data_IF_327040898547
#
_entry.id   IF_327040898547
#
_cell.length_a   1.000
_cell.length_b   1.000
_cell.length_c   1.000
_cell.angle_alpha   90.00
_cell.angle_beta   90.00
_cell.angle_gamma   90.00
#
_symmetry.space_group_name_H-M   'P 1'
#
loop_
_entity.id
_entity.type
_entity.pdbx_description
1 polymer ?
#
# COMPACT_ATOMS: atom_id res chain seq x y z
N UNK A 1 -77.30 -14.90 42.49
CA UNK A 1 -77.96 -14.35 41.42
C UNK A 1 -79.31 -14.55 41.18
N UNK A 2 -78.88 -15.91 40.65
CA UNK A 2 -80.34 -15.71 40.35
C UNK A 2 -81.90 -16.56 41.02
N UNK A 3 -81.32 -16.51 42.48
CA UNK A 3 -82.27 -16.63 43.89
C UNK A 3 -82.85 -14.89 43.61
N UNK A 4 -81.82 -13.80 43.81
CA UNK A 4 -82.32 -12.75 44.14
C UNK A 4 -83.58 -11.95 43.09
N UNK A 5 -83.01 -12.29 41.35
CA UNK A 5 -83.63 -11.52 41.32
C UNK A 5 -85.15 -12.73 40.69
N UNK A 6 -85.44 -13.70 40.75
CA UNK A 6 -86.39 -14.81 41.15
C UNK A 6 -87.23 -14.12 42.52
N UNK A 7 -86.48 -14.22 43.52
CA UNK A 7 -86.96 -13.37 44.41
C UNK A 7 -88.11 -11.60 44.38
N UNK A 8 -87.20 -10.66 43.46
CA UNK A 8 -87.42 -9.81 43.40
C UNK A 8 -88.73 -9.78 42.41
N UNK A 9 -88.96 -10.46 41.15
CA UNK A 9 -90.09 -11.42 39.96
C UNK A 9 -90.97 -11.99 40.99
N UNK A 10 -90.95 -12.80 41.89
CA UNK A 10 -91.81 -13.44 42.74
C UNK A 10 -92.49 -11.88 43.80
N UNK A 11 -91.40 -11.04 44.22
CA UNK A 11 -92.42 -9.86 44.74
C UNK A 11 -93.54 -9.02 44.70
N UNK A 12 -93.46 -8.70 42.63
CA UNK A 12 -94.06 -8.10 42.21
C UNK A 12 -95.07 -9.16 41.93
N UNK A 13 -94.87 -10.30 41.55
CA UNK A 13 -96.20 -11.37 41.10
C UNK A 13 -96.89 -11.56 42.59
N UNK A 14 -96.33 -11.59 43.41
CA UNK A 14 -96.76 -11.85 44.53
C UNK A 14 -97.71 -10.55 45.19
N UNK A 15 -97.50 -9.36 44.99
CA UNK A 15 -97.76 -8.42 44.85
C UNK A 15 -99.58 -8.22 43.74
N UNK A 16 -99.36 -8.94 43.25
CA UNK A 16 -100.88 -9.13 42.31
C UNK A 16 -101.89 -10.52 42.26
N UNK A 17 -101.50 -11.09 43.65
CA UNK A 17 -102.46 -11.88 43.63
C UNK A 17 -103.31 -10.97 44.16
N UNK A 18 -104.95 -11.69 44.09
CA UNK A 18 -106.02 -11.13 44.67
C UNK A 18 -106.22 -11.21 45.71
N UNK A 19 -106.35 -10.87 47.25
CA UNK A 19 -106.82 -10.49 48.37
C UNK A 19 -105.56 -11.30 49.61
N UNK A 20 -105.33 -10.50 50.23
CA UNK A 20 -105.31 -10.34 51.67
C UNK A 20 -106.36 -8.63 51.98
N UNK A 21 -106.58 -9.42 53.34
CA UNK A 21 -107.08 -8.22 54.35
C UNK A 21 -106.75 -6.54 53.91
N UNK A 22 -107.82 -5.90 54.87
CA UNK A 22 -107.58 -4.74 54.96
C UNK A 22 -106.18 -3.65 55.78
N UNK A 23 -105.62 -4.81 56.34
CA UNK A 23 -104.32 -4.72 57.05
C UNK A 23 -103.02 -4.82 56.18
N UNK A 24 -102.95 -5.43 55.04
CA UNK A 24 -101.31 -5.82 54.49
C UNK A 24 -100.85 -4.82 52.94
N UNK A 25 -101.99 -3.10 53.40
CA UNK A 25 -101.48 -2.24 52.03
C UNK A 25 -100.15 -1.47 52.34
N UNK A 26 -100.01 -1.80 53.21
CA UNK A 26 -98.22 -1.11 53.93
C UNK A 26 -97.19 -2.29 53.54
N UNK A 27 -97.78 -3.42 53.40
CA UNK A 27 -96.54 -4.69 52.97
C UNK A 27 -96.63 -4.80 51.29
N UNK A 28 -97.75 -4.46 50.57
CA UNK A 28 -97.58 -4.84 49.61
C UNK A 28 -96.36 -3.13 48.78
N UNK A 29 -96.76 -2.08 49.24
CA UNK A 29 -96.46 -0.91 48.68
C UNK A 29 -95.16 -1.04 49.50
N UNK A 30 -94.44 -1.70 50.43
CA UNK A 30 -93.00 -2.01 50.85
C UNK A 30 -92.62 -2.97 49.53
N UNK A 31 -93.07 -3.85 49.37
CA UNK A 31 -92.44 -4.78 48.48
C UNK A 31 -92.69 -4.48 46.78
N UNK A 32 -93.61 -3.75 46.41
CA UNK A 32 -93.46 -3.29 45.60
C UNK A 32 -92.51 -2.32 44.95
N UNK A 33 -91.78 -1.24 46.45
CA UNK A 33 -90.84 -0.12 45.92
C UNK A 33 -89.67 -0.96 45.98
N UNK A 34 -89.27 -2.14 47.16
CA UNK A 34 -88.30 -2.54 46.86
C UNK A 34 -88.21 -3.80 45.52
N UNK A 35 -89.39 -4.18 45.50
CA UNK A 35 -89.27 -5.08 44.35
C UNK A 35 -88.90 -4.39 42.79
N UNK A 36 -89.53 -2.77 43.01
CA UNK A 36 -89.17 -2.52 41.87
C UNK A 36 -87.56 -2.21 41.59
N UNK A 37 -87.35 -1.19 42.95
CA UNK A 37 -86.08 -1.08 42.86
C UNK A 37 -85.09 -2.22 42.97
N UNK A 38 -85.27 -3.56 43.19
CA UNK A 38 -84.29 -4.98 42.58
C UNK A 38 -84.75 -5.12 41.37
N UNK A 39 -85.86 -5.06 40.88
CA UNK A 39 -85.85 -5.11 39.42
C UNK A 39 -85.11 -4.30 38.61
N UNK A 40 -84.94 -2.77 39.05
CA UNK A 40 -83.80 -1.98 38.54
C UNK A 40 -82.47 -1.88 38.21
N UNK A 41 -82.23 -2.59 40.03
CA UNK A 41 -80.77 -2.54 40.27
C UNK A 41 -80.27 -3.49 40.21
N UNK A 42 -80.47 -4.93 40.31
CA UNK A 42 -80.08 -6.02 40.43
C UNK A 42 -79.69 -6.78 39.02
N UNK A 43 -80.42 -6.23 37.53
CA UNK A 43 -79.65 -6.25 35.72
C UNK A 43 -78.27 -5.69 36.06
N UNK A 44 -78.49 -3.94 36.48
CA UNK A 44 -77.60 -3.21 36.70
C UNK A 44 -76.05 -3.80 37.17
N UNK A 45 -76.96 -4.18 38.06
CA UNK A 45 -75.52 -4.91 38.90
C UNK A 45 -75.05 -6.34 38.35
N UNK A 46 -75.88 -7.43 38.05
CA UNK A 46 -75.22 -8.57 37.28
C UNK A 46 -74.37 -7.76 36.25
N UNK A 47 -74.81 -6.92 34.94
CA UNK A 47 -74.17 -6.55 34.08
C UNK A 47 -72.54 -5.78 34.19
N UNK A 48 -73.20 -4.86 35.04
CA UNK A 48 -71.75 -4.04 35.83
C UNK A 48 -70.86 -4.97 36.07
N UNK A 49 -71.24 -6.39 37.32
CA UNK A 49 -70.31 -7.36 37.90
C UNK A 49 -69.60 -8.20 36.57
N UNK A 50 -70.64 -8.66 35.59
CA UNK A 50 -69.99 -9.29 34.28
C UNK A 50 -68.96 -8.80 33.76
N UNK A 51 -69.11 -7.13 33.34
CA UNK A 51 -68.06 -6.34 32.51
C UNK A 51 -66.99 -6.28 33.67
N UNK A 52 -66.74 -6.18 34.79
CA UNK A 52 -65.80 -6.14 35.87
C UNK A 52 -64.99 -7.40 35.51
N UNK A 53 -65.69 -8.39 35.70
CA UNK A 53 -65.29 -9.87 35.42
C UNK A 53 -64.60 -10.13 34.20
N UNK A 54 -65.14 -9.47 33.00
CA UNK A 54 -64.58 -9.44 31.77
C UNK A 54 -63.43 -9.17 30.94
N UNK A 55 -63.50 -7.90 31.80
CA UNK A 55 -62.35 -6.27 32.08
C UNK A 55 -61.01 -7.43 32.48
N UNK A 56 -61.67 -7.84 34.09
CA UNK A 56 -60.25 -8.43 34.60
C UNK A 56 -60.03 -9.49 33.63
N UNK A 57 -60.29 -10.29 33.40
CA UNK A 57 -59.97 -11.45 32.23
C UNK A 57 -59.14 -10.69 31.09
N UNK A 58 -59.70 -10.08 30.16
CA UNK A 58 -59.00 -9.18 28.94
C UNK A 58 -57.55 -8.96 29.48
N UNK A 59 -57.77 -8.02 30.59
CA UNK A 59 -56.51 -7.75 31.15
C UNK A 59 -55.44 -8.78 31.81
N UNK A 60 -55.58 -9.63 32.32
CA UNK A 60 -54.87 -10.70 32.70
C UNK A 60 -54.48 -11.48 31.29
N UNK A 61 -55.47 -11.36 30.51
CA UNK A 61 -54.83 -12.35 28.82
C UNK A 61 -53.83 -11.45 28.32
N UNK A 62 -54.64 -9.97 28.40
CA UNK A 62 -53.50 -9.36 27.56
C UNK A 62 -52.19 -9.17 28.78
N UNK A 63 -52.23 -9.18 29.29
CA UNK A 63 -51.13 -9.00 30.19
C UNK A 63 -50.29 -10.35 30.19
N UNK A 64 -50.44 -11.51 30.07
CA UNK A 64 -49.77 -12.98 29.51
C UNK A 64 -49.64 -12.67 28.20
N UNK A 65 -49.98 -12.46 27.04
CA UNK A 65 -49.78 -11.98 25.51
C UNK A 65 -48.40 -11.56 25.66
N UNK A 66 -48.84 -9.98 26.43
CA UNK A 66 -47.65 -9.04 26.63
C UNK A 66 -46.38 -9.86 27.01
N UNK A 67 -45.97 -10.40 28.20
CA UNK A 67 -45.00 -10.95 28.73
C UNK A 67 -44.79 -12.25 27.28
N UNK A 68 -45.57 -12.94 27.15
CA UNK A 68 -45.08 -13.66 25.92
C UNK A 68 -44.19 -13.13 24.86
N UNK A 69 -45.04 -12.05 24.58
CA UNK A 69 -44.31 -11.17 23.60
C UNK A 69 -42.87 -10.94 23.76
N UNK A 70 -42.97 -10.52 24.97
CA UNK A 70 -41.78 -10.05 25.61
C UNK A 70 -40.38 -10.52 25.88
N UNK A 71 -40.87 -12.19 26.17
CA UNK A 71 -39.68 -12.98 26.57
C UNK A 71 -39.05 -13.65 25.17
N UNK A 72 -40.48 -14.13 24.32
CA UNK A 72 -39.89 -14.16 22.73
C UNK A 72 -39.29 -13.52 21.96
N UNK A 73 -39.49 -12.13 22.08
CA UNK A 73 -38.52 -10.96 21.26
C UNK A 73 -37.73 -11.15 22.12
N UNK A 74 -37.00 -11.27 23.45
CA UNK A 74 -36.02 -11.03 24.34
C UNK A 74 -34.95 -12.29 23.62
N UNK A 75 -35.78 -13.91 23.34
CA UNK A 75 -35.20 -14.79 22.81
C UNK A 75 -34.61 -14.79 21.66
N UNK A 76 -35.30 -14.12 20.67
CA UNK A 76 -35.01 -14.12 19.20
C UNK A 76 -33.80 -12.87 18.91
N UNK A 77 -34.12 -11.75 19.98
CA UNK A 77 -32.82 -10.93 19.47
C UNK A 77 -31.56 -11.23 20.14
N UNK A 78 -31.38 -12.46 21.31
CA UNK A 78 -30.39 -13.23 21.55
C UNK A 78 -30.05 -13.98 21.08
N UNK A 79 -30.84 -14.87 19.85
CA UNK A 79 -30.09 -15.80 18.92
C UNK A 79 -29.81 -14.79 17.92
N UNK A 80 -30.57 -13.74 17.72
CA UNK A 80 -29.78 -12.96 16.46
C UNK A 80 -28.35 -11.95 16.74
N UNK A 81 -28.10 -11.85 17.70
CA UNK A 81 -26.92 -11.31 18.36
C UNK A 81 -26.00 -12.42 18.53
N UNK A 82 -26.16 -13.69 18.99
CA UNK A 82 -25.41 -14.51 19.17
C UNK A 82 -24.65 -15.17 17.54
N UNK A 83 -25.68 -14.85 16.62
CA UNK A 83 -25.38 -15.92 15.16
C UNK A 83 -24.58 -14.77 14.45
N UNK A 84 -24.96 -13.10 14.97
CA UNK A 84 -24.14 -11.76 14.06
C UNK A 84 -22.80 -11.94 14.69
N UNK A 85 -23.00 -12.20 16.13
CA UNK A 85 -21.35 -12.03 16.86
C UNK A 85 -20.48 -13.24 16.28
N UNK A 86 -21.13 -14.61 15.98
CA UNK A 86 -20.55 -15.78 15.43
C UNK A 86 -20.10 -15.12 13.52
N UNK A 87 -20.96 -14.64 12.90
CA UNK A 87 -20.75 -14.67 11.46
C UNK A 87 -19.53 -13.32 11.65
N UNK A 88 -19.52 -12.60 12.50
CA UNK A 88 -18.40 -11.21 12.34
C UNK A 88 -17.01 -12.04 12.47
N UNK A 89 -16.62 -12.43 14.08
CA UNK A 89 -16.06 -13.56 13.88
C UNK A 89 -15.15 -14.45 12.73
N UNK A 90 -16.41 -15.04 12.10
CA UNK A 90 -16.10 -15.73 10.94
C UNK A 90 -15.71 -15.09 9.86
N UNK A 91 -15.75 -13.55 9.89
CA UNK A 91 -15.68 -13.10 8.36
C UNK A 91 -14.39 -12.27 8.98
N UNK A 92 -14.10 -12.06 10.41
CA UNK A 92 -13.13 -11.66 10.77
C UNK A 92 -11.38 -12.32 10.36
N UNK A 93 -12.33 -13.81 11.04
CA UNK A 93 -10.66 -15.08 10.31
C UNK A 93 -10.57 -14.93 9.03
N UNK A 94 -11.76 -15.07 8.22
CA UNK A 94 -11.62 -14.89 6.61
C UNK A 94 -10.62 -13.68 6.10
N UNK A 95 -11.15 -12.76 6.48
CA UNK A 95 -10.31 -11.40 6.00
C UNK A 95 -9.02 -11.35 6.78
N UNK A 96 -8.52 -11.95 7.64
CA UNK A 96 -6.60 -12.07 8.28
C UNK A 96 -6.28 -12.99 7.82
N UNK A 97 -7.04 -14.35 7.22
CA UNK A 97 -6.32 -15.37 6.49
C UNK A 97 -5.95 -14.99 5.16
N UNK A 98 -7.06 -14.19 4.32
CA UNK A 98 -6.96 -13.67 3.35
C UNK A 98 -6.10 -12.32 3.05
N UNK A 99 -5.35 -12.03 3.99
CA UNK A 99 -4.28 -10.63 4.23
C UNK A 99 -3.42 -11.48 4.13
N UNK A 100 -3.15 -12.67 5.26
CA UNK A 100 -2.15 -13.39 5.37
C UNK A 100 -1.46 -13.82 3.99
N UNK A 101 -2.27 -14.82 3.24
CA UNK A 101 -2.24 -15.11 1.58
C UNK A 101 -1.42 -13.72 0.80
N UNK A 102 -2.04 -12.67 0.83
CA UNK A 102 -1.81 -11.70 -0.01
C UNK A 102 -0.32 -11.00 0.36
N UNK A 103 0.06 -10.85 1.60
CA UNK A 103 1.21 -10.49 1.92
C UNK A 103 2.10 -11.68 1.77
N UNK A 104 2.11 -13.11 1.41
CA UNK A 104 2.73 -14.12 1.87
C UNK A 104 3.48 -14.04 0.02
N UNK A 105 2.06 -13.72 -0.86
CA UNK A 105 2.43 -13.54 -1.89
C UNK A 105 3.07 -12.30 -2.58
N UNK A 106 2.67 -11.41 -2.35
CA UNK A 106 3.90 -10.32 -2.56
C UNK A 106 4.86 -10.04 -2.19
N UNK A 107 5.20 -10.73 -0.98
CA UNK A 107 6.90 -10.79 -0.65
C UNK A 107 7.37 -12.04 -1.04
N UNK A 108 6.93 -13.39 -1.54
CA UNK A 108 7.38 -14.53 -2.59
C UNK A 108 7.54 -13.56 -4.02
N UNK A 109 6.51 -12.59 -4.51
CA UNK A 109 6.92 -11.82 -6.01
C UNK A 109 7.91 -11.25 -5.63
N UNK A 110 7.70 -9.87 -4.64
CA UNK A 110 9.14 -9.43 -4.90
C UNK A 110 10.36 -9.94 -4.47
N UNK A 111 10.52 -10.88 -3.49
CA UNK A 111 11.94 -11.86 -3.84
C UNK A 111 11.81 -12.24 -5.29
N UNK A 112 11.31 -12.96 -5.93
CA UNK A 112 11.47 -13.54 -7.28
C UNK A 112 11.86 -12.13 -8.48
N UNK A 113 11.61 -11.29 -8.04
CA UNK A 113 11.51 -10.23 -9.00
C UNK A 113 13.54 -9.58 -8.88
N UNK A 114 13.69 -9.23 -7.60
CA UNK A 114 14.75 -9.31 -6.80
C UNK A 114 15.52 -10.35 -7.48
N UNK A 115 15.80 -11.17 -7.28
CA UNK A 115 16.24 -12.56 -7.97
C UNK A 115 16.30 -12.49 -9.48
N UNK A 116 15.09 -11.87 -10.09
CA UNK A 116 15.45 -11.81 -11.57
C UNK A 116 16.44 -10.37 -11.99
N UNK A 117 16.47 -9.29 -10.79
CA UNK A 117 16.78 -8.07 -11.32
C UNK A 117 18.26 -8.27 -11.18
N UNK A 118 18.68 -9.09 -10.13
CA UNK A 118 20.27 -9.70 -10.18
C UNK A 118 20.89 -10.83 -10.85
N UNK A 119 19.95 -11.43 -11.85
CA UNK A 119 20.16 -12.22 -12.61
C UNK A 119 20.57 -11.67 -14.27
N UNK A 120 19.67 -10.30 -14.28
CA UNK A 120 19.90 -9.72 -15.55
C UNK A 120 21.30 -9.07 -15.55
N UNK A 121 21.61 -8.52 -14.31
CA UNK A 121 22.94 -7.69 -13.62
C UNK A 121 24.02 -8.79 -14.32
N UNK A 122 23.76 -9.80 -13.37
CA UNK A 122 24.82 -10.90 -13.78
C UNK A 122 25.22 -11.67 -15.56
N UNK A 123 24.03 -11.51 -16.32
CA UNK A 123 23.78 -12.01 -16.81
C UNK A 123 24.46 -11.41 -18.34
N UNK A 124 25.29 -9.92 -17.71
CA UNK A 124 25.77 -8.75 -18.62
C UNK A 124 27.52 -9.43 -18.47
N UNK A 125 27.82 -10.11 -17.47
CA UNK A 125 28.99 -10.68 -17.26
C UNK A 125 29.28 -12.18 -18.40
N UNK A 126 28.45 -12.30 -18.81
CA UNK A 126 28.07 -13.78 -19.84
C UNK A 126 29.09 -14.07 -20.61
N UNK A 127 29.62 -15.07 -21.78
CA UNK A 127 30.86 -15.06 -22.28
C UNK A 127 30.09 -14.09 -23.96
N UNK A 128 28.90 -14.34 -23.80
CA UNK A 128 28.11 -13.86 -25.33
C UNK A 128 26.69 -13.15 -24.87
N UNK A 129 27.22 -11.71 -24.35
CA UNK A 129 25.70 -10.56 -24.14
C UNK A 129 24.74 -10.33 -25.67
N UNK A 130 23.66 -10.55 -25.71
CA UNK A 130 23.17 -10.35 -26.51
C UNK A 130 22.52 -8.97 -26.27
N UNK A 131 22.03 -7.84 -27.16
CA UNK A 131 21.17 -6.94 -26.87
C UNK A 131 20.19 -6.70 -26.34
N UNK A 132 19.34 -7.99 -26.04
CA UNK A 132 18.02 -7.79 -25.25
C UNK A 132 18.71 -8.12 -23.96
N UNK A 133 20.04 -9.04 -23.60
CA UNK A 133 20.45 -8.47 -22.04
C UNK A 133 20.56 -7.51 -21.78
N UNK A 134 21.30 -6.72 -22.62
CA UNK A 134 22.10 -5.41 -21.99
C UNK A 134 20.65 -4.20 -22.17
N UNK A 135 19.75 -4.49 -22.89
CA UNK A 135 18.40 -4.06 -22.56
C UNK A 135 17.45 -3.97 -21.15
N UNK A 136 17.42 -5.09 -21.21
CA UNK A 136 16.74 -5.59 -20.03
C UNK A 136 17.31 -4.99 -18.46
N UNK A 137 18.73 -5.19 -18.63
CA UNK A 137 19.77 -4.78 -17.75
C UNK A 137 19.48 -3.66 -17.14
N UNK A 138 19.59 -2.52 -17.97
CA UNK A 138 19.50 -1.24 -18.35
C UNK A 138 18.32 -0.86 -17.44
N UNK A 139 17.33 -1.08 -18.48
CA UNK A 139 15.71 -0.86 -18.33
C UNK A 139 15.06 -1.02 -16.94
N UNK A 140 15.70 -2.52 -16.28
CA UNK A 140 15.48 -2.58 -14.99
C UNK A 140 16.37 -1.33 -13.84
N UNK A 141 17.38 -1.50 -14.24
CA UNK A 141 18.28 -0.37 -13.65
C UNK A 141 17.74 1.23 -13.44
N UNK A 142 16.84 1.29 -14.43
CA UNK A 142 16.30 2.71 -14.60
C UNK A 142 14.90 2.95 -13.95
N UNK A 143 14.36 1.89 -13.81
CA UNK A 143 12.80 1.94 -13.39
C UNK A 143 12.92 1.70 -11.96
N UNK A 144 14.09 0.59 -11.37
CA UNK A 144 14.48 0.80 -9.85
C UNK A 144 15.32 1.82 -9.28
N UNK A 145 15.61 2.64 -10.83
CA UNK A 145 16.47 4.51 -10.15
C UNK A 145 17.72 4.08 -9.62
N UNK A 146 18.12 2.67 -10.02
CA UNK A 146 19.95 2.63 -9.65
C UNK A 146 20.68 3.31 -10.57
N UNK A 147 20.70 4.14 -11.61
CA UNK A 147 21.15 5.18 -12.57
C UNK A 147 20.04 5.86 -13.06
N UNK A 148 20.26 7.00 -13.66
CA UNK A 148 19.71 8.01 -14.07
C UNK A 148 19.67 8.34 -15.52
N UNK A 149 18.57 8.77 -16.71
CA UNK A 149 18.41 9.48 -18.05
C UNK A 149 19.42 10.52 -17.88
N UNK A 150 19.21 11.46 -17.24
CA UNK A 150 20.48 12.41 -16.88
C UNK A 150 21.91 12.24 -17.43
N UNK A 151 22.19 11.32 -16.41
CA UNK A 151 23.55 10.92 -15.92
C UNK A 151 23.89 9.84 -16.53
N UNK A 152 24.04 9.29 -17.65
CA UNK A 152 24.39 8.35 -18.18
C UNK A 152 25.36 6.93 -17.16
N UNK A 153 25.46 5.97 -16.97
CA UNK A 153 26.41 5.27 -16.55
C UNK A 153 27.32 4.99 -17.24
N UNK A 154 28.36 4.92 -16.71
CA UNK A 154 29.84 4.99 -17.18
C UNK A 154 30.85 4.03 -16.82
N UNK A 155 31.66 3.39 -17.64
CA UNK A 155 33.10 2.62 -17.16
C UNK A 155 34.06 3.08 -17.99
N UNK A 156 35.01 3.51 -16.85
CA UNK A 156 36.44 3.83 -17.42
C UNK A 156 36.78 2.65 -18.05
N UNK A 157 37.49 2.74 -19.91
CA UNK A 157 37.83 1.63 -20.29
C UNK A 157 39.74 1.86 -20.31
N UNK A 158 40.21 3.06 -20.13
CA UNK A 158 41.15 3.31 -19.74
C UNK A 158 41.93 4.59 -19.06
N UNK A 159 42.62 4.34 -17.52
CA UNK A 159 42.95 4.91 -16.95
C UNK A 159 43.93 6.18 -17.45
N UNK A 160 44.78 5.49 -18.07
CA UNK A 160 45.57 6.64 -18.75
C UNK A 160 44.97 7.91 -19.43
N UNK A 161 44.08 7.32 -20.82
CA UNK A 161 43.45 8.46 -21.47
C UNK A 161 42.16 8.69 -21.12
N UNK A 162 41.95 8.48 -19.59
CA UNK A 162 40.24 9.21 -19.38
C UNK A 162 39.40 8.83 -20.28
N UNK A 163 39.40 7.95 -20.57
CA UNK A 163 38.39 7.88 -21.33
C UNK A 163 37.34 6.67 -20.88
N UNK A 164 36.00 6.72 -21.33
CA UNK A 164 34.62 6.19 -20.81
C UNK A 164 33.96 5.81 -21.71
N UNK A 165 32.91 4.81 -21.45
CA UNK A 165 32.34 4.60 -22.66
C UNK A 165 31.01 4.37 -21.04
N UNK A 166 29.71 5.52 -21.67
CA UNK A 166 28.57 5.96 -20.69
C UNK A 166 27.66 4.91 -22.14
N UNK A 167 26.62 4.37 -21.47
CA UNK A 167 25.39 4.00 -22.07
C UNK A 167 24.16 4.71 -22.17
N UNK A 168 23.53 5.08 -23.01
CA UNK A 168 22.59 5.63 -22.87
C UNK A 168 20.97 4.98 -23.27
N UNK A 169 20.04 5.06 -23.04
CA UNK A 169 18.92 4.46 -22.93
C UNK A 169 17.58 5.82 -23.23
N UNK A 170 17.09 5.89 -24.17
CA UNK A 170 16.27 6.89 -24.71
C UNK A 170 14.88 6.13 -24.89
N UNK A 171 14.33 6.02 -23.42
CA UNK A 171 13.15 5.21 -23.45
C UNK A 171 11.82 6.10 -24.05
N UNK A 172 11.91 7.00 -25.03
CA UNK A 172 11.25 7.93 -25.66
C UNK A 172 10.27 6.70 -27.06
N UNK A 173 9.20 6.61 -26.86
CA UNK A 173 8.75 5.91 -28.09
C UNK A 173 9.11 6.75 -29.66
N UNK A 174 9.76 7.58 -29.43
CA UNK A 174 10.20 7.77 -30.83
C UNK A 174 11.32 8.03 -30.94
N UNK A 175 12.32 7.46 -29.97
CA UNK A 175 13.72 7.02 -30.31
C UNK A 175 13.84 5.74 -31.47
N UNK A 176 14.22 6.28 -32.66
CA UNK A 176 14.76 5.04 -33.60
C UNK A 176 15.61 4.03 -33.46
N UNK A 177 16.58 4.03 -32.20
CA UNK A 177 17.16 3.33 -31.82
C UNK A 177 17.71 3.66 -30.40
N UNK A 178 16.65 3.37 -29.45
CA UNK A 178 16.69 3.94 -27.74
C UNK A 178 17.58 3.50 -27.18
N UNK A 179 19.21 2.45 -27.50
CA UNK A 179 20.17 1.99 -27.20
C UNK A 179 21.63 2.77 -27.31
N UNK A 180 22.06 2.88 -27.23
CA UNK A 180 23.64 3.81 -27.65
C UNK A 180 24.82 3.83 -26.20
N UNK A 181 25.80 3.48 -27.35
CA UNK A 181 26.66 3.58 -26.33
C UNK A 181 27.59 5.44 -26.91
N UNK A 182 28.21 5.77 -25.66
CA UNK A 182 29.12 7.06 -26.04
C UNK A 182 30.59 6.99 -25.55
N UNK A 183 31.28 7.40 -26.15
CA UNK A 183 32.48 7.79 -25.45
C UNK A 183 33.05 9.05 -25.16
N UNK A 184 33.16 9.18 -24.48
CA UNK A 184 33.07 10.40 -23.21
C UNK A 184 34.51 10.43 -22.62
N UNK A 185 34.94 11.77 -22.36
CA UNK A 185 35.77 12.30 -21.68
C UNK A 185 35.66 12.07 -20.10
N UNK A 186 36.59 12.56 -19.28
CA UNK A 186 36.34 12.49 -17.59
C UNK A 186 35.06 13.57 -17.47
N UNK A 187 35.54 14.71 -18.03
CA UNK A 187 34.39 15.61 -17.83
C UNK A 187 32.41 15.45 -18.06
N UNK A 188 32.60 13.76 -19.10
CA UNK A 188 31.24 13.88 -19.80
C UNK A 188 31.01 14.41 -20.84
N UNK A 189 31.96 15.27 -21.55
CA UNK A 189 31.85 15.25 -23.08
C UNK A 189 32.13 13.72 -23.76
N UNK A 190 30.91 13.86 -24.75
CA UNK A 190 31.06 13.31 -25.54
C UNK A 190 31.65 13.20 -27.03
N UNK A 191 32.84 12.54 -27.20
CA UNK A 191 32.96 12.32 -28.25
C UNK A 191 32.80 11.46 -29.38
N UNK A 192 32.34 10.81 -29.63
CA UNK A 192 31.92 9.75 -30.29
C UNK A 192 30.21 8.74 -30.16
N UNK A 193 29.58 8.91 -30.73
CA UNK A 193 28.19 7.92 -30.47
C UNK A 193 28.12 6.36 -31.14
N UNK A 194 27.95 5.35 -30.85
CA UNK A 194 27.79 4.29 -31.20
C UNK A 194 26.02 3.72 -31.00
N UNK A 195 25.46 3.92 -32.10
CA UNK A 195 23.85 3.47 -31.67
C UNK A 195 24.34 2.09 -31.83
N UNK A 196 23.00 1.19 -31.11
CA UNK A 196 23.02 -0.20 -31.28
C UNK A 196 21.62 -0.50 -31.28
N UNK A 197 21.32 -0.36 -33.07
CA UNK A 197 20.51 -0.93 -33.57
C UNK A 197 19.84 -2.47 -33.38
N UNK A 198 18.49 -2.56 -33.61
CA UNK A 198 17.99 -4.36 -32.87
C UNK A 198 18.61 -5.31 -34.35
N UNK A 199 19.02 -4.82 -35.40
CA UNK A 199 19.30 -6.15 -36.07
C UNK A 199 21.12 -6.33 -36.31
N UNK A 200 21.71 -5.60 -35.29
CA UNK A 200 23.31 -5.78 -34.72
C UNK A 200 23.58 -6.86 -33.55
N UNK A 201 24.29 -7.24 -33.85
CA UNK A 201 25.05 -8.42 -32.45
C UNK A 201 25.75 -7.71 -31.97
N UNK A 202 26.07 -7.92 -30.44
CA UNK A 202 26.70 -7.22 -29.38
C UNK A 202 28.30 -7.22 -29.73
N UNK A 203 28.36 -8.01 -30.80
CA UNK A 203 29.93 -8.57 -31.20
C UNK A 203 30.85 -7.13 -31.86
N UNK A 204 29.38 -6.66 -32.94
CA UNK A 204 29.73 -5.80 -34.46
C UNK A 204 29.38 -4.41 -33.56
N UNK A 205 28.55 -4.23 -32.45
CA UNK A 205 28.75 -2.98 -31.91
C UNK A 205 30.02 -2.92 -30.79
N UNK A 206 30.44 -3.94 -30.02
CA UNK A 206 31.40 -3.37 -29.39
C UNK A 206 32.93 -3.32 -29.92
N UNK A 207 32.68 -3.60 -31.31
CA UNK A 207 33.94 -3.83 -32.51
C UNK A 207 34.09 -2.17 -32.63
N UNK A 208 33.18 -2.00 -33.16
CA UNK A 208 32.86 -0.29 -33.42
C UNK A 208 33.35 0.51 -32.45
N UNK A 209 32.82 0.42 -31.15
CA UNK A 209 32.84 0.67 -29.75
C UNK A 209 34.82 0.82 -29.81
N UNK A 210 35.31 -0.36 -30.03
CA UNK A 210 36.88 -0.52 -29.69
C UNK A 210 37.28 0.31 -31.01
N UNK A 211 36.84 0.07 -32.33
CA UNK A 211 37.26 1.42 -33.03
C UNK A 211 37.48 2.74 -33.13
N UNK A 212 36.46 3.26 -32.08
CA UNK A 212 36.32 4.63 -32.14
C UNK A 212 37.58 4.83 -30.28
N UNK A 213 37.24 4.08 -29.52
CA UNK A 213 38.01 4.29 -28.62
C UNK A 213 39.83 3.81 -29.01
N UNK A 214 39.82 3.32 -30.01
CA UNK A 214 41.37 3.09 -30.63
C UNK A 214 41.95 4.05 -31.48
N UNK A 215 40.80 4.97 -32.01
CA UNK A 215 40.98 6.50 -32.78
C UNK A 215 41.76 7.47 -31.75
N UNK A 216 41.33 7.55 -30.75
CA UNK A 216 41.46 8.43 -29.96
C UNK A 216 42.50 7.58 -28.44
N UNK A 217 42.99 6.69 -28.62
CA UNK A 217 44.00 5.82 -27.29
C UNK A 217 45.18 4.92 -27.78
N UNK A 218 44.70 4.61 -29.34
CA UNK A 218 46.11 3.34 -29.53
C UNK A 218 45.94 1.98 -28.91
N UNK A 219 45.25 2.13 -27.93
CA UNK A 219 45.11 1.27 -26.57
C UNK A 219 43.79 0.13 -27.30
N UNK A 220 44.48 -1.33 -27.17
CA UNK A 220 43.03 -2.39 -27.13
C UNK A 220 41.72 -2.12 -26.43
N UNK A 221 40.72 -2.74 -27.15
CA UNK A 221 39.85 -2.34 -26.25
C UNK A 221 39.35 -3.57 -25.44
N UNK A 222 39.37 -3.92 -24.57
CA UNK A 222 38.78 -4.82 -23.85
C UNK A 222 37.12 -5.16 -23.55
N UNK A 223 36.11 -5.83 -24.22
CA UNK A 223 35.15 -5.72 -24.22
C UNK A 223 34.58 -6.11 -22.62
N UNK A 224 35.24 -7.73 -22.19
CA UNK A 224 35.22 -7.93 -21.29
C UNK A 224 35.17 -6.89 -19.84
N UNK A 225 35.90 -6.24 -19.97
CA UNK A 225 36.30 -4.99 -18.68
C UNK A 225 35.06 -4.12 -18.74
N UNK A 226 34.12 -3.79 -20.11
CA UNK A 226 33.53 -2.58 -20.13
C UNK A 226 32.11 -4.02 -19.44
N UNK A 227 31.78 -4.81 -20.21
CA UNK A 227 30.63 -5.51 -19.54
C UNK A 227 30.37 -5.73 -18.41
N UNK A 228 32.10 -6.18 -17.24
CA UNK A 228 31.92 -6.49 -16.31
C UNK A 228 31.88 -5.19 -15.49
N UNK A 229 32.71 -3.80 -15.77
CA UNK A 229 32.25 -2.90 -15.21
C UNK A 229 30.66 -2.25 -15.31
N UNK A 230 30.10 -2.32 -16.32
CA UNK A 230 28.49 -2.39 -15.87
C UNK A 230 28.05 -2.83 -15.17
N UNK A 231 27.94 -4.45 -14.77
CA UNK A 231 27.74 -5.40 -13.99
C UNK A 231 28.15 -5.03 -12.46
N UNK A 232 29.46 -4.72 -12.50
CA UNK A 232 29.37 -4.64 -10.82
C UNK A 232 29.25 -2.73 -10.61
N UNK A 233 28.93 -2.00 -11.57
CA UNK A 233 28.16 -0.81 -10.98
C UNK A 233 27.12 -0.93 -11.10
N UNK A 234 26.23 -1.61 -11.16
CA UNK A 234 24.52 -2.04 -10.91
C UNK A 234 24.63 -2.94 -9.86
N UNK A 235 25.38 -3.54 -9.66
CA UNK A 235 24.86 -4.58 -8.60
C UNK A 235 25.63 -3.69 -6.75
N UNK A 236 26.70 -2.72 -7.06
CA UNK A 236 27.01 -1.64 -6.22
C UNK A 236 25.94 -0.69 -5.98
N UNK A 237 25.08 -0.28 -7.00
CA UNK A 237 23.77 0.72 -6.59
C UNK A 237 22.95 -0.41 -6.24
N UNK A 238 22.41 -1.10 -6.70
CA UNK A 238 21.51 -2.23 -6.17
C UNK A 238 21.79 -2.66 -4.67
N UNK A 239 23.11 -2.60 -3.95
CA UNK A 239 23.43 -2.93 -2.60
C UNK A 239 23.26 -2.28 -1.53
N UNK A 240 22.81 -0.68 -2.36
CA UNK A 240 22.56 -0.07 -0.98
C UNK A 240 21.72 1.27 -1.40
N UNK A 241 20.62 2.01 -1.19
CA UNK A 241 19.61 3.05 -1.22
C UNK A 241 20.60 4.31 -1.69
N UNK A 242 21.96 4.67 -0.90
CA UNK A 242 22.27 6.34 -0.82
C UNK A 242 23.60 5.94 -2.21
N UNK A 243 23.29 4.76 -2.47
CA UNK A 243 24.48 4.86 -3.84
C UNK A 243 23.48 4.41 -5.35
N UNK A 244 22.73 5.38 -4.98
CA UNK A 244 21.62 5.59 -6.54
C UNK A 244 21.51 7.14 -6.55
N UNK A 245 21.53 7.72 -7.87
CA UNK A 245 22.06 7.21 -8.92
C UNK A 245 22.78 7.15 -9.12
N UNK A 246 23.66 5.91 -9.56
CA UNK A 246 25.09 5.52 -9.53
C UNK A 246 25.53 5.66 -11.03
N UNK A 247 26.59 6.65 -11.08
CA UNK A 247 27.68 7.36 -12.19
C UNK A 247 28.71 6.34 -12.80
N UNK A 248 29.58 5.93 -12.00
CA UNK A 248 30.65 5.30 -12.04
C UNK A 248 31.55 5.14 -10.69
N UNK A 249 31.66 3.55 -11.14
CA UNK A 249 32.81 2.62 -10.71
C UNK A 249 34.22 3.07 -10.41
N UNK A 250 34.58 3.31 -9.16
CA UNK A 250 36.23 3.64 -8.76
C UNK A 250 36.88 2.91 -7.67
N UNK A 251 36.94 1.45 -8.64
CA UNK A 251 37.39 0.20 -7.91
C UNK A 251 38.72 0.16 -7.05
N UNK A 252 38.84 -0.09 -5.70
CA UNK A 252 38.26 -1.16 -5.49
C UNK A 252 36.81 -0.47 -4.23
N UNK A 253 36.96 0.97 -4.03
CA UNK A 253 36.00 1.20 -2.97
C UNK A 253 35.05 1.71 -3.14
N UNK A 254 35.51 3.01 -4.46
CA UNK A 254 34.82 4.56 -4.40
C UNK A 254 33.66 4.46 -6.03
N UNK A 255 32.38 4.83 -5.51
CA UNK A 255 31.50 4.83 -6.62
C UNK A 255 31.05 6.86 -6.40
N UNK A 256 31.32 7.10 -7.42
CA UNK A 256 30.25 8.73 -8.10
C UNK A 256 28.99 8.47 -8.47
N UNK A 257 27.98 9.58 -8.21
CA UNK A 257 26.90 9.18 -7.89
C UNK A 257 26.00 10.55 -8.39
N UNK A 258 24.83 10.62 -8.71
CA UNK A 258 24.28 12.26 -8.47
C UNK A 258 24.58 13.16 -7.77
N UNK A 259 24.84 12.79 -6.27
CA UNK A 259 24.69 13.39 -5.70
C UNK A 259 26.25 13.94 -5.02
N UNK A 260 27.57 12.44 -5.25
CA UNK A 260 28.68 13.04 -4.48
C UNK A 260 28.81 11.86 -4.81
N UNK A 261 30.09 11.40 -3.94
CA UNK A 261 31.13 10.11 -4.41
C UNK A 261 30.63 9.40 -2.52
N UNK A 262 30.58 8.28 -2.54
CA UNK A 262 30.06 7.22 -1.98
C UNK A 262 31.35 6.08 -2.05
N UNK A 263 31.45 5.15 -0.57
CA UNK A 263 32.27 4.03 -0.55
C UNK A 263 31.47 2.78 -0.42
N UNK A 264 31.36 2.02 -1.54
CA UNK A 264 30.57 1.16 -1.87
C UNK A 264 31.29 -0.39 -1.19
N UNK A 265 32.05 -0.49 -0.35
CA UNK A 265 32.68 -1.89 0.30
C UNK A 265 31.93 -1.47 2.25
N UNK A 266 32.58 -2.31 3.26
CA UNK A 266 31.69 -2.20 4.39
C UNK A 266 31.55 -1.19 5.02
N UNK A 267 32.16 0.02 4.38
CA UNK A 267 32.26 1.21 4.96
C UNK A 267 30.88 1.95 4.41
N UNK A 268 29.92 2.43 5.11
CA UNK A 268 29.06 3.74 4.47
C UNK A 268 29.44 4.67 4.94
N UNK A 269 30.19 5.45 4.23
CA UNK A 269 31.12 6.75 3.73
C UNK A 269 31.11 7.54 3.04
N UNK A 270 29.97 8.67 2.59
CA UNK A 270 29.78 9.04 1.51
C UNK A 270 29.99 11.18 1.93
N UNK A 271 30.47 11.62 0.83
CA UNK A 271 30.78 13.08 0.57
C UNK A 271 29.90 13.42 -0.31
N UNK A 272 29.18 14.33 -0.38
CA UNK A 272 28.29 15.10 -1.26
C UNK A 272 29.12 16.65 -1.92
N UNK A 273 28.22 16.51 -3.48
CA UNK A 273 28.86 17.84 -4.36
C UNK A 273 29.44 18.63 -3.35
N UNK A 274 28.70 19.76 -3.04
CA UNK A 274 28.57 21.22 -2.26
C UNK A 274 30.46 20.56 -1.44
N UNK A 275 30.42 19.75 -0.88
CA UNK A 275 31.48 19.59 0.12
C UNK A 275 32.60 19.23 -0.59
N UNK A 276 32.46 18.28 -1.25
CA UNK A 276 33.21 18.38 -2.84
C UNK A 276 34.11 19.50 -3.77
N UNK A 277 33.02 20.26 -3.54
CA UNK A 277 33.49 21.74 -4.23
C UNK A 277 34.11 22.55 -3.56
N UNK A 278 33.79 22.89 -2.07
CA UNK A 278 33.31 23.92 -0.93
C UNK A 278 35.14 24.03 -0.32
N UNK A 279 35.02 22.63 0.18
CA UNK A 279 36.26 21.99 0.82
C UNK A 279 37.51 22.02 0.65
N UNK A 280 38.54 22.63 0.75
CA UNK A 280 39.22 22.15 0.08
C UNK A 280 40.28 21.27 1.28
N UNK A 281 39.84 20.95 2.57
CA UNK A 281 40.40 20.27 2.56
C UNK A 281 39.72 18.43 2.92
N UNK A 282 38.69 18.62 2.49
CA UNK A 282 38.14 17.05 2.22
C UNK A 282 38.81 16.32 1.65
N UNK A 283 39.12 16.58 0.82
CA UNK A 283 40.53 15.18 -0.22
C UNK A 283 40.98 14.90 1.00
N UNK A 284 41.78 15.29 1.68
CA UNK A 284 43.00 15.02 2.78
C UNK A 284 42.44 14.23 4.05
N UNK A 285 41.11 14.90 4.08
CA UNK A 285 40.71 14.44 5.76
C UNK A 285 39.81 12.93 5.24
N UNK A 286 39.73 12.74 4.60
CA UNK A 286 39.01 11.17 3.59
C UNK A 286 40.53 10.46 3.15
N UNK A 287 41.16 10.57 2.74
CA UNK A 287 42.87 9.99 2.54
C UNK A 287 43.55 9.71 4.06
N UNK A 288 43.44 10.35 4.86
CA UNK A 288 43.96 10.51 6.63
C UNK A 288 43.26 9.32 7.04
N UNK A 289 41.90 8.65 6.61
CA UNK A 289 41.38 7.34 7.23
C UNK A 289 41.75 6.09 7.09
N UNK A 290 42.30 5.60 8.03
CA UNK A 290 43.46 4.14 8.08
C UNK A 290 42.93 3.44 6.82
N UNK A 291 41.13 3.18 6.33
CA UNK A 291 40.58 2.05 5.75
C UNK A 291 40.26 2.83 4.61
N UNK A 292 41.00 4.03 3.83
CA UNK A 292 40.82 4.43 2.32
C UNK A 292 41.84 3.99 1.99
N UNK A 293 41.47 3.12 0.13
CA UNK A 293 42.11 3.17 -0.63
C UNK A 293 42.23 4.19 -1.42
N UNK A 294 43.33 5.21 -1.43
CA UNK A 294 43.97 6.11 -2.03
C UNK A 294 43.76 6.46 -3.16
N UNK A 295 44.40 5.86 -4.18
CA UNK A 295 43.73 5.64 -6.13
C UNK A 295 42.14 5.80 -6.01
N UNK A 296 42.16 5.11 -5.28
CA UNK A 296 40.43 4.95 -5.71
C UNK A 296 39.57 6.00 -5.48
N UNK A 297 39.99 6.32 -3.81
CA UNK A 297 39.22 7.93 -3.74
C UNK A 297 39.57 9.02 -4.63
N UNK A 298 41.08 8.89 -4.75
CA UNK A 298 41.35 10.34 -5.83
C UNK A 298 40.76 9.97 -7.37
N UNK A 299 40.91 8.89 -7.79
CA UNK A 299 40.13 8.87 -9.03
C UNK A 299 38.45 9.06 -9.00
N UNK A 300 37.71 8.88 -8.06
CA UNK A 300 36.09 9.26 -7.64
C UNK A 300 35.91 10.65 -7.50
N UNK A 301 37.25 11.55 -6.69
CA UNK A 301 37.06 12.54 -6.36
C UNK A 301 37.46 13.12 -7.67
N UNK A 302 38.43 12.92 -8.06
CA UNK A 302 38.75 13.57 -9.85
C UNK A 302 37.40 13.58 -10.63
N UNK A 303 36.67 12.27 -10.85
CA UNK A 303 35.71 12.02 -11.76
C UNK A 303 34.45 12.98 -10.94
N UNK A 304 34.17 12.91 -9.82
CA UNK A 304 33.52 13.79 -9.30
C UNK A 304 33.50 15.43 -9.66
N UNK A 305 34.15 15.77 -9.46
CA UNK A 305 34.75 17.24 -9.67
C UNK A 305 34.37 18.18 -11.31
N UNK A 306 35.17 17.10 -12.12
CA UNK A 306 35.38 17.09 -13.75
C UNK A 306 33.30 16.84 -14.01
N UNK A 307 32.95 15.78 -13.47
CA UNK A 307 31.32 15.38 -13.54
C UNK A 307 30.28 16.58 -13.25
N UNK A 308 30.63 17.05 -12.09
CA UNK A 308 29.94 18.37 -11.42
C UNK A 308 30.95 19.42 -11.12
N UNK A 309 31.13 20.35 -12.51
CA UNK A 309 32.29 21.55 -11.83
C UNK A 309 31.76 22.22 -11.03
N UNK A 310 32.13 23.29 -10.53
CA UNK A 310 31.66 24.41 -9.47
C UNK A 310 31.18 25.25 -10.51
N UNK A 311 29.68 25.43 -10.34
CA UNK A 311 29.21 26.60 -10.43
C UNK A 311 29.94 28.07 -10.37
N UNK A 312 30.64 28.18 -11.70
CA UNK A 312 31.29 30.23 -11.18
C UNK A 312 29.79 31.04 -11.29
N UNK A 313 29.19 31.92 -10.36
CA UNK A 313 28.22 32.53 -10.83
C UNK A 313 28.96 33.46 -11.48
N UNK A 314 30.13 33.82 -11.93
CA UNK A 314 30.76 34.77 -13.15
C UNK A 314 30.98 34.43 -14.22
N UNK A 315 30.80 32.82 -14.61
CA UNK A 315 31.23 32.37 -15.85
C UNK A 315 29.91 32.61 -16.49
N UNK A 316 29.64 33.43 -17.63
CA UNK A 316 29.29 34.00 -18.89
C UNK A 316 28.10 32.43 -19.26
N UNK A 317 26.69 33.38 -19.30
CA UNK A 317 25.99 32.10 -19.70
C UNK A 317 26.13 31.31 -20.69
N UNK A 318 27.02 30.96 -21.77
CA UNK A 318 27.31 30.09 -22.88
C UNK A 318 28.39 29.41 -22.39
N UNK A 319 28.66 29.34 -21.52
CA UNK A 319 30.09 28.46 -21.01
C UNK A 319 29.70 26.85 -20.32
N UNK A 320 27.88 27.36 -19.69
CA UNK A 320 27.45 26.41 -18.82
C UNK A 320 26.57 24.98 -19.82
N UNK A 321 26.47 25.54 -21.09
CA UNK A 321 25.18 24.78 -22.17
C UNK A 321 25.23 23.63 -22.80
N UNK A 322 26.71 23.06 -22.19
CA UNK A 322 27.10 21.74 -23.04
C UNK A 322 27.44 20.24 -21.82
N UNK A 323 26.67 20.18 -21.20
CA UNK A 323 26.44 19.16 -20.30
C UNK A 323 25.60 18.08 -20.65
#
# INVERSE_FOLDING_TARGET
MAVLGVAGLAAVLGSMLPNPGPDDAWFRDLLMTVGSSALLFVPFYAITRSLDRHLDRVADDTAQQVEEVRTDTARQVEEVRTKTAQQVEEVRAEAQSRIDDVTSRVAARLEAEAAADRDAFAALRSPDPTRDTFWDAFDRALRLGLVSETRHPRVNISRQSHLYVSVEIDTNDWADEPLQFRVETLAGRVEDYVPWPADQTAEDVLVEVGRLLFKHTAEAFDPALLLRGFADLLEAAMSHPERRPAIQLCPPQWMVCDWGVIAYDEHIYGVNLPKLQTSSTISSHVAEKGWVHLDSWESAYEAALALFPKHDPWASPGDDAQF
#
